data_IF_107917499126
#
_entry.id   IF_107917499126
#
_cell.length_a   1.000
_cell.length_b   1.000
_cell.length_c   1.000
_cell.angle_alpha   90.00
_cell.angle_beta   90.00
_cell.angle_gamma   90.00
#
_symmetry.space_group_name_H-M   'P 1'
#
loop_
_entity.id
_entity.type
_entity.pdbx_description
1 polymer ?
#
# COMPACT_ATOMS: atom_id res chain seq x y z
N UNK A 1 30.62 8.73 -15.29
CA UNK A 1 30.06 8.08 -13.48
C UNK A 1 29.94 7.04 -13.49
N UNK A 2 30.59 6.56 -12.02
CA UNK A 2 30.74 5.48 -12.12
C UNK A 2 29.57 4.77 -11.58
N UNK A 3 29.67 3.58 -12.04
CA UNK A 3 28.32 2.61 -11.55
C UNK A 3 27.94 2.44 -10.19
N UNK A 4 26.57 2.28 -9.54
CA UNK A 4 26.01 1.59 -8.65
C UNK A 4 26.78 0.38 -8.55
N UNK A 5 27.45 -0.03 -7.47
CA UNK A 5 27.36 -1.40 -7.25
C UNK A 5 26.84 -1.63 -5.60
N UNK A 6 26.35 -2.97 -5.32
CA UNK A 6 25.77 -3.42 -4.75
C UNK A 6 26.47 -3.52 -3.47
N UNK A 7 26.36 -3.31 -2.23
CA UNK A 7 27.42 -3.57 -0.94
C UNK A 7 27.14 -4.21 0.12
N UNK A 8 25.47 -4.93 -0.12
CA UNK A 8 25.18 -5.46 0.85
C UNK A 8 23.93 -5.14 1.55
N UNK A 9 23.30 -5.98 2.38
CA UNK A 9 22.14 -5.55 3.76
C UNK A 9 22.38 -5.13 4.76
N UNK A 10 22.97 -4.07 5.14
CA UNK A 10 23.07 -4.21 6.59
C UNK A 10 21.74 -3.66 7.59
N UNK A 11 22.23 -3.83 9.15
CA UNK A 11 20.86 -3.84 10.01
C UNK A 11 21.24 -2.43 10.72
N UNK A 12 22.24 -2.01 10.28
CA UNK A 12 22.79 -0.51 11.18
C UNK A 12 22.42 0.86 10.85
N UNK A 13 22.06 1.71 11.29
CA UNK A 13 21.25 2.94 10.90
C UNK A 13 22.70 3.96 10.38
N UNK A 14 22.52 4.74 9.39
CA UNK A 14 23.15 5.43 8.62
C UNK A 14 24.78 4.75 7.91
N UNK A 15 23.73 2.95 7.31
CA UNK A 15 24.96 2.53 6.68
C UNK A 15 25.53 3.32 5.07
N UNK A 16 24.43 4.07 4.73
CA UNK A 16 24.20 4.20 3.20
C UNK A 16 23.99 6.08 3.05
N UNK A 17 25.21 7.09 2.79
CA UNK A 17 24.92 8.04 3.14
C UNK A 17 23.72 9.05 1.79
N UNK A 18 23.22 9.45 2.44
CA UNK A 18 21.94 10.56 1.77
C UNK A 18 20.94 9.54 1.46
N UNK A 19 20.51 7.84 2.33
CA UNK A 19 19.47 7.00 2.48
C UNK A 19 18.94 7.51 3.78
N UNK A 20 17.88 7.74 3.79
CA UNK A 20 16.89 8.60 4.78
C UNK A 20 16.63 6.70 5.77
N UNK A 21 17.01 6.34 6.76
CA UNK A 21 16.87 5.11 7.32
C UNK A 21 14.94 5.61 8.03
N UNK A 22 14.13 4.84 7.28
CA UNK A 22 12.90 4.15 7.50
C UNK A 22 12.82 3.65 9.16
N UNK A 23 12.20 4.89 10.19
CA UNK A 23 11.78 4.83 11.53
C UNK A 23 10.51 3.54 11.38
N UNK A 24 10.55 2.45 11.18
CA UNK A 24 9.67 1.66 11.15
C UNK A 24 8.93 1.31 12.89
N UNK A 25 8.33 2.24 13.27
CA UNK A 25 8.02 2.48 14.69
C UNK A 25 6.30 1.97 14.51
N UNK A 26 5.74 1.12 13.54
CA UNK A 26 4.27 0.95 14.05
C UNK A 26 4.34 -0.71 14.31
N UNK A 27 5.35 -0.96 14.55
CA UNK A 27 5.55 -2.60 14.60
C UNK A 27 6.36 -2.95 15.90
N UNK A 28 6.52 -4.02 16.90
CA UNK A 28 7.33 -4.06 18.00
C UNK A 28 7.72 -5.20 18.00
N UNK A 29 8.05 -6.17 16.73
CA UNK A 29 9.04 -6.88 16.42
C UNK A 29 8.69 -7.43 14.98
N UNK A 30 9.20 -8.02 14.13
CA UNK A 30 9.39 -8.92 13.36
C UNK A 30 8.12 -9.90 13.10
N UNK A 31 7.46 -10.70 14.06
CA UNK A 31 6.34 -11.85 14.33
C UNK A 31 5.51 -10.54 14.46
N UNK A 32 5.05 -9.30 15.33
CA UNK A 32 4.59 -8.82 14.96
C UNK A 32 3.73 -8.27 13.53
N UNK A 33 5.06 -7.85 12.91
CA UNK A 33 4.35 -7.64 11.33
C UNK A 33 4.33 -8.51 10.72
N UNK A 34 4.56 -9.96 11.13
CA UNK A 34 4.33 -10.77 10.10
C UNK A 34 2.97 -11.50 10.08
N UNK A 35 2.27 -11.46 11.94
CA UNK A 35 1.18 -11.27 12.19
C UNK A 35 0.19 -10.59 11.66
N UNK A 36 0.52 -9.08 11.07
CA UNK A 36 -0.25 -8.19 10.71
C UNK A 36 -0.79 -8.57 9.28
N UNK A 37 0.95 -8.98 8.72
CA UNK A 37 0.37 -9.96 7.26
C UNK A 37 -0.76 -10.49 7.08
N UNK A 38 -0.79 -11.66 8.14
CA UNK A 38 -1.03 -12.68 7.97
C UNK A 38 -2.85 -12.17 7.86
N UNK A 39 -3.03 -11.37 8.70
CA UNK A 39 -4.49 -11.17 8.82
C UNK A 39 -4.94 -10.32 7.78
N UNK A 40 -3.97 -9.55 7.17
CA UNK A 40 -4.69 -8.40 6.16
C UNK A 40 -4.79 -9.52 4.78
N UNK A 41 -4.18 -10.69 4.35
CA UNK A 41 -4.60 -11.61 3.84
C UNK A 41 -5.67 -12.43 3.82
N UNK A 42 -5.78 -12.61 4.96
CA UNK A 42 -6.91 -13.59 5.54
C UNK A 42 -8.59 -12.84 5.34
N UNK A 43 -7.84 -11.21 5.53
CA UNK A 43 -9.31 -10.18 5.54
C UNK A 43 -9.74 -9.97 4.07
N UNK A 44 -8.72 -10.16 3.26
CA UNK A 44 -8.77 -10.36 1.32
C UNK A 44 -9.57 -11.42 0.92
N UNK A 45 -9.05 -12.68 1.54
CA UNK A 45 -9.73 -13.77 1.03
C UNK A 45 -11.08 -13.69 1.86
N UNK A 46 -11.68 -13.34 2.56
CA UNK A 46 -13.01 -13.30 3.82
C UNK A 46 -14.07 -12.18 2.61
N UNK A 47 -13.45 -11.22 2.11
CA UNK A 47 -13.72 -10.48 1.33
C UNK A 47 -14.08 -10.65 -0.03
N UNK A 48 -12.95 -11.57 -0.71
CA UNK A 48 -13.64 -12.56 -1.75
C UNK A 48 -14.23 -13.09 -1.76
N UNK A 49 -14.22 -13.92 -1.41
CA UNK A 49 -15.39 -15.05 -0.43
C UNK A 49 -17.29 -14.53 -0.49
N UNK A 50 -17.11 -13.48 0.01
CA UNK A 50 -18.57 -13.18 0.27
C UNK A 50 -18.69 -11.99 -1.07
N UNK A 51 -18.02 -11.63 -1.93
CA UNK A 51 -18.47 -11.50 -3.82
C UNK A 51 -18.03 -9.82 -2.82
N UNK A 52 -17.84 -9.74 -2.47
CA UNK A 52 -17.19 -7.87 -1.89
C UNK A 52 -16.38 -6.77 -2.92
N UNK A 53 -17.11 -6.97 -4.13
CA UNK A 53 -16.10 -5.72 -4.97
C UNK A 53 -15.85 -4.72 -5.19
N UNK A 54 -15.92 -4.20 -3.84
CA UNK A 54 -15.92 -2.52 -3.38
C UNK A 54 -14.25 -2.52 -3.59
N UNK A 55 -14.00 -1.02 -4.34
CA UNK A 55 -12.69 -0.70 -4.54
C UNK A 55 -12.35 0.32 -3.62
N UNK A 56 -11.70 -0.30 -2.89
CA UNK A 56 -10.85 1.09 -1.98
C UNK A 56 -9.64 1.35 -2.07
N UNK A 57 -9.19 2.58 -2.08
CA UNK A 57 -7.76 2.89 -2.01
C UNK A 57 -7.43 4.50 -1.35
N UNK A 58 -6.51 4.18 -0.77
CA UNK A 58 -6.18 5.81 0.03
C UNK A 58 -5.94 7.20 -0.55
N UNK A 59 -5.43 7.16 -1.56
CA UNK A 59 -4.70 8.32 -2.28
C UNK A 59 -4.73 7.97 -3.89
N UNK A 60 -5.24 8.92 -4.51
CA UNK A 60 -4.90 8.68 -6.16
C UNK A 60 -4.17 8.29 -6.51
N UNK A 61 -2.87 8.46 -6.22
CA UNK A 61 -1.58 7.84 -6.87
C UNK A 61 -1.67 6.74 -6.43
N UNK A 62 -2.02 5.86 -5.61
CA UNK A 62 -2.07 4.54 -5.40
C UNK A 62 -2.61 3.63 -6.50
N UNK A 63 -3.44 4.74 -7.31
CA UNK A 63 -4.05 4.12 -8.42
C UNK A 63 -3.74 4.32 -10.04
N UNK A 64 -2.29 4.63 -9.96
CA UNK A 64 -1.18 5.83 -11.21
C UNK A 64 -1.29 4.78 -12.00
N UNK A 65 -0.86 3.22 -11.85
CA UNK A 65 -0.61 2.22 -12.64
C UNK A 65 -1.68 1.25 -12.46
N UNK A 66 -2.93 1.47 -11.90
CA UNK A 66 -3.96 0.36 -12.69
C UNK A 66 -4.92 0.80 -13.94
N UNK A 67 -3.99 -0.40 -14.76
CA UNK A 67 -4.59 -0.45 -16.47
C UNK A 67 -6.02 -0.44 -16.80
N UNK A 68 -7.62 -0.95 -15.25
CA UNK A 68 -8.12 -1.03 -15.06
C UNK A 68 -9.36 0.55 -14.79
N UNK A 69 -8.63 1.27 -14.35
CA UNK A 69 -8.71 2.82 -13.97
C UNK A 69 -10.06 3.57 -14.31
N UNK A 70 -9.92 3.34 -15.43
CA UNK A 70 -11.66 3.69 -16.61
C UNK A 70 -12.56 2.75 -16.05
N UNK A 71 -12.93 1.48 -16.12
CA UNK A 71 -13.76 0.56 -15.31
C UNK A 71 -13.88 0.55 -14.36
N UNK A 72 -13.48 1.10 -13.25
CA UNK A 72 -13.58 1.05 -12.11
C UNK A 72 -15.04 2.97 -12.11
N UNK A 73 -15.10 3.56 -12.52
CA UNK A 73 -15.62 4.71 -12.36
C UNK A 73 -15.73 5.38 -11.75
N UNK A 74 -14.28 5.54 -10.95
CA UNK A 74 -14.09 6.69 -10.16
C UNK A 74 -14.55 8.42 -9.55
N UNK A 75 -14.61 8.76 -10.96
CA UNK A 75 -14.72 10.18 -10.95
C UNK A 75 -16.63 10.28 -10.75
N UNK A 76 -17.05 9.64 -11.75
CA UNK A 76 -19.10 9.08 -11.39
C UNK A 76 -19.37 8.71 -10.00
N UNK A 77 -19.03 8.13 -8.97
CA UNK A 77 -18.67 7.57 -7.91
C UNK A 77 -18.15 8.61 -7.50
N UNK A 78 -17.73 9.56 -7.10
CA UNK A 78 -17.18 10.54 -6.29
C UNK A 78 -18.43 11.53 -6.66
N UNK A 79 -18.95 11.68 -7.47
CA UNK A 79 -19.89 13.42 -8.65
C UNK A 79 -21.78 12.31 -7.46
N UNK A 80 -21.71 11.09 -7.89
CA UNK A 80 -23.11 10.50 -6.60
C UNK A 80 -22.88 10.61 -5.67
N UNK A 81 -22.10 10.43 -5.21
CA UNK A 81 -22.09 10.94 -3.56
C UNK A 81 -21.93 12.38 -3.15
N UNK A 82 -21.27 12.98 -3.58
CA UNK A 82 -21.50 14.68 -3.48
C UNK A 82 -22.86 14.94 -3.75
N UNK A 83 -23.76 14.39 -4.96
CA UNK A 83 -24.74 15.04 -4.89
C UNK A 83 -25.98 14.00 -4.44
N UNK A 84 -25.53 13.20 -3.48
CA UNK A 84 -26.42 12.39 -2.31
C UNK A 84 -26.19 13.14 -1.20
N UNK A 85 -25.63 13.80 -0.78
CA UNK A 85 -25.12 15.16 0.31
C UNK A 85 -25.85 15.99 0.20
N UNK A 86 -26.65 16.52 -0.61
CA UNK A 86 -27.58 17.96 -0.89
C UNK A 86 -28.65 17.37 -0.19
#
# INVERSE_FOLDING_TARGET
AAKPQWIGIGRDKDLLPGIKDFTATQYRSWDDLIDFWKCRIDNAVKSYESGNAAVIFTREKDMAYCQVKSILRLPERILQFERTKQ
#
